data_IF_561852000712
#
_entry.id   IF_561852000712
#
_cell.length_a   1.000
_cell.length_b   1.000
_cell.length_c   1.000
_cell.angle_alpha   90.00
_cell.angle_beta   90.00
_cell.angle_gamma   90.00
#
_symmetry.space_group_name_H-M   'P 1'
#
loop_
_entity.id
_entity.type
_entity.pdbx_description
1 polymer ?
#
# COMPACT_ATOMS: atom_id res chain seq x y z
N UNK A 1 -0.31 11.13 -49.44
CA UNK A 1 -0.65 12.32 -48.56
C UNK A 1 -0.46 12.36 -47.27
N UNK A 2 0.16 13.32 -47.01
CA UNK A 2 1.03 13.10 -45.24
C UNK A 2 0.03 14.36 -44.01
N UNK A 3 -0.13 12.98 -43.20
CA UNK A 3 -1.01 14.35 -42.54
C UNK A 3 0.19 14.46 -41.60
N UNK A 4 0.17 16.56 -41.33
CA UNK A 4 1.14 16.89 -40.18
C UNK A 4 0.44 17.28 -39.30
N UNK A 5 1.11 16.64 -38.36
CA UNK A 5 0.92 16.99 -36.99
C UNK A 5 0.35 18.12 -36.17
N UNK A 6 -0.86 18.48 -35.81
CA UNK A 6 -1.61 19.31 -35.59
C UNK A 6 -1.54 19.23 -34.26
N UNK A 7 -0.89 19.26 -33.31
CA UNK A 7 -0.80 18.92 -31.92
C UNK A 7 0.44 19.78 -30.71
N UNK A 8 0.92 20.87 -31.31
CA UNK A 8 2.31 21.52 -30.87
C UNK A 8 1.97 22.57 -30.81
N UNK A 9 1.03 23.15 -29.63
CA UNK A 9 0.19 24.52 -29.39
C UNK A 9 -0.85 24.63 -28.41
N UNK A 10 -0.26 23.76 -27.45
CA UNK A 10 -1.19 23.45 -26.01
C UNK A 10 -0.10 23.98 -24.82
N UNK A 11 0.96 24.05 -25.01
CA UNK A 11 2.08 23.78 -23.75
C UNK A 11 2.34 25.25 -23.59
N UNK A 12 1.59 26.46 -23.48
CA UNK A 12 2.27 27.75 -23.25
C UNK A 12 1.37 29.01 -22.30
N UNK A 13 0.10 28.37 -21.38
CA UNK A 13 -0.43 29.18 -21.12
C UNK A 13 -1.39 28.82 -19.41
N UNK A 14 -0.80 27.95 -18.74
CA UNK A 14 -0.66 28.13 -17.39
C UNK A 14 0.53 28.45 -16.53
N UNK A 15 1.11 29.44 -16.42
CA UNK A 15 1.63 29.86 -15.38
C UNK A 15 1.39 31.10 -14.93
N UNK A 16 1.05 31.53 -13.84
CA UNK A 16 0.27 32.25 -12.86
C UNK A 16 -0.96 31.96 -12.37
N UNK A 17 -0.41 31.99 -11.01
CA UNK A 17 -1.22 32.47 -9.21
C UNK A 17 -0.10 31.45 -8.56
N UNK A 18 0.93 32.34 -8.20
CA UNK A 18 1.33 32.03 -6.98
C UNK A 18 1.36 33.84 -6.52
N UNK A 19 0.10 34.07 -5.47
CA UNK A 19 0.02 35.15 -4.77
C UNK A 19 -0.99 35.06 -3.33
N UNK A 20 -0.27 34.49 -2.47
CA UNK A 20 -0.60 34.97 -0.99
C UNK A 20 -1.81 34.96 -0.24
N UNK A 21 -1.09 34.47 0.74
CA UNK A 21 -1.43 34.53 2.51
C UNK A 21 -1.21 34.13 3.59
N UNK A 22 -0.17 35.03 4.17
CA UNK A 22 0.74 34.67 5.11
C UNK A 22 -0.19 35.37 5.94
N UNK A 23 -0.53 33.78 7.26
CA UNK A 23 -0.96 34.50 8.45
C UNK A 23 -0.36 34.03 9.69
N UNK A 24 0.60 34.49 10.68
CA UNK A 24 1.37 34.29 11.74
C UNK A 24 -0.07 34.70 12.78
N UNK A 25 -0.27 33.89 13.47
CA UNK A 25 -1.06 34.11 14.75
C UNK A 25 0.01 33.17 15.92
N UNK A 26 0.45 34.14 16.41
CA UNK A 26 1.45 33.92 17.44
C UNK A 26 0.65 33.86 18.78
N UNK A 27 0.93 33.44 20.43
CA UNK A 27 0.09 33.91 21.39
C UNK A 27 -1.09 33.13 21.63
N UNK A 28 -1.35 32.50 23.08
CA UNK A 28 -0.65 32.26 24.40
C UNK A 28 -0.28 30.85 24.99
N UNK A 29 0.05 30.39 26.07
CA UNK A 29 0.17 29.51 26.74
C UNK A 29 -1.18 29.27 27.03
N UNK A 30 -1.31 28.27 27.76
CA UNK A 30 -1.91 27.98 29.24
C UNK A 30 -1.40 26.78 29.97
N UNK A 31 -0.71 26.82 31.29
CA UNK A 31 -0.51 25.60 32.07
C UNK A 31 -1.44 25.06 32.75
N UNK A 32 -1.59 23.54 32.53
CA UNK A 32 -2.12 23.15 34.10
C UNK A 32 -1.71 21.71 33.94
N UNK A 33 -0.57 21.08 34.80
CA UNK A 33 -0.69 20.89 36.41
C UNK A 33 -1.47 20.37 36.49
N UNK A 34 -1.71 19.24 37.01
CA UNK A 34 -2.12 18.05 37.70
C UNK A 34 -1.37 16.92 38.01
N UNK A 35 -0.34 16.36 38.98
CA UNK A 35 0.56 15.57 40.05
C UNK A 35 -1.03 14.44 39.91
N UNK A 36 -0.72 12.77 39.91
CA UNK A 36 -1.06 11.71 41.44
C UNK A 36 -0.22 10.50 40.55
N UNK A 37 0.92 10.50 40.91
CA UNK A 37 1.61 9.89 41.81
C UNK A 37 1.67 7.99 41.29
N UNK A 38 2.37 7.60 41.70
CA UNK A 38 2.90 6.03 41.56
C UNK A 38 1.97 5.29 41.88
N UNK A 39 2.36 3.99 41.29
CA UNK A 39 2.48 2.54 42.06
C UNK A 39 3.65 2.25 40.83
N UNK A 40 4.50 1.02 41.88
CA UNK A 40 5.43 0.65 41.74
C UNK A 40 4.54 -0.89 41.26
N UNK A 41 5.26 -1.57 40.11
CA UNK A 41 5.98 -3.18 40.54
C UNK A 41 6.85 -3.76 39.94
N UNK A 42 7.74 -3.64 40.39
CA UNK A 42 9.14 -4.89 39.89
C UNK A 42 8.32 -6.09 40.34
N UNK A 43 8.79 -7.26 39.32
CA UNK A 43 9.84 -8.41 39.91
C UNK A 43 10.24 -8.75 38.22
N UNK A 44 11.25 -8.73 38.07
CA UNK A 44 12.56 -9.89 37.96
C UNK A 44 12.34 -11.22 37.72
N UNK A 45 13.11 -11.64 36.90
CA UNK A 45 13.96 -12.80 35.89
C UNK A 45 13.03 -14.33 35.88
N UNK A 46 13.26 -15.05 34.94
CA UNK A 46 14.11 -15.83 35.04
C UNK A 46 14.63 -16.46 33.26
N UNK A 47 16.05 -16.01 32.98
CA UNK A 47 17.13 -16.87 32.37
C UNK A 47 16.95 -18.44 32.41
N UNK A 48 17.14 -18.54 31.21
CA UNK A 48 17.69 -20.00 30.81
C UNK A 48 17.76 -20.31 29.10
N UNK A 49 18.82 -19.71 28.92
CA UNK A 49 20.04 -20.94 28.61
C UNK A 49 19.68 -22.50 27.75
N UNK A 50 20.04 -22.06 26.33
CA UNK A 50 21.30 -22.48 25.30
C UNK A 50 21.40 -23.84 24.90
N UNK A 51 21.79 -24.08 23.76
CA UNK A 51 22.01 -25.38 23.11
C UNK A 51 21.34 -25.98 22.17
N UNK A 52 21.33 -26.23 21.21
CA UNK A 52 22.48 -26.84 19.90
C UNK A 52 21.76 -26.58 18.83
N UNK A 53 23.27 -25.84 17.77
CA UNK A 53 23.36 -26.03 16.31
C UNK A 53 23.06 -27.66 16.06
N UNK A 54 22.55 -28.00 14.93
CA UNK A 54 22.83 -29.45 13.91
C UNK A 54 22.87 -28.31 12.87
N UNK A 55 23.90 -28.35 12.11
CA UNK A 55 24.77 -28.32 10.54
C UNK A 55 23.84 -29.25 10.30
N UNK A 56 23.63 -29.32 8.83
CA UNK A 56 23.75 -30.64 7.76
C UNK A 56 23.14 -30.58 6.45
N UNK A 57 23.22 -29.31 5.52
CA UNK A 57 23.21 -29.72 4.12
C UNK A 57 22.09 -30.41 2.98
N UNK A 58 21.44 -29.51 2.22
CA UNK A 58 21.97 -28.91 0.85
C UNK A 58 21.26 -30.28 0.01
N UNK A 59 20.28 -29.29 -1.34
CA UNK A 59 20.56 -29.95 -2.57
C UNK A 59 19.45 -30.85 -2.35
N UNK A 60 18.36 -30.87 -3.29
CA UNK A 60 17.92 -30.57 -5.03
C UNK A 60 16.56 -30.58 -5.69
N UNK A 61 16.05 -29.78 -6.41
CA UNK A 61 14.94 -29.49 -7.52
C UNK A 61 14.00 -30.93 -7.47
N UNK A 62 12.74 -30.02 -7.62
CA UNK A 62 12.01 -30.69 -9.09
C UNK A 62 10.25 -29.93 -8.78
N UNK A 63 10.24 -29.73 -10.00
CA UNK A 63 8.52 -29.73 -10.28
C UNK A 63 7.53 -30.46 -10.01
N UNK A 64 6.29 -29.63 -9.49
CA UNK A 64 5.00 -30.25 -10.13
C UNK A 64 4.29 -28.86 -9.98
N UNK A 65 4.06 -28.56 -11.47
CA UNK A 65 2.47 -27.87 -11.45
C UNK A 65 1.05 -28.60 -10.58
N UNK A 66 0.39 -27.79 -10.25
CA UNK A 66 -0.78 -28.15 -9.62
C UNK A 66 -2.24 -27.06 -9.54
N UNK A 67 -2.79 -26.64 -10.33
CA UNK A 67 -4.01 -26.53 -10.00
C UNK A 67 -4.63 -25.49 -9.39
N UNK A 68 -4.96 -23.99 -10.48
CA UNK A 68 -5.72 -23.40 -10.37
C UNK A 68 -7.31 -23.96 -9.96
N UNK A 69 -7.54 -23.77 -8.43
CA UNK A 69 -8.97 -23.71 -7.88
C UNK A 69 -9.63 -22.64 -8.24
N UNK A 70 -10.31 -22.72 -9.89
CA UNK A 70 -11.41 -21.53 -9.82
C UNK A 70 -12.34 -21.29 -8.35
N UNK A 71 -12.50 -20.78 -7.65
CA UNK A 71 -13.58 -20.44 -6.56
C UNK A 71 -14.67 -19.55 -7.41
N UNK A 72 -15.57 -19.63 -8.31
CA UNK A 72 -16.84 -19.66 -8.51
C UNK A 72 -17.00 -18.39 -7.90
N UNK A 73 -16.99 -17.36 -7.62
CA UNK A 73 -17.71 -16.05 -7.06
C UNK A 73 -18.38 -15.42 -8.46
N UNK A 74 -19.41 -14.72 -8.56
CA UNK A 74 -20.23 -14.49 -9.40
C UNK A 74 -19.31 -12.75 -9.58
N UNK A 75 -18.08 -12.59 -10.29
CA UNK A 75 -17.33 -11.50 -10.48
C UNK A 75 -18.28 -11.00 -11.41
N UNK A 76 -18.73 -9.73 -11.24
CA UNK A 76 -19.00 -8.37 -11.98
C UNK A 76 -18.00 -8.32 -13.11
N UNK A 77 -18.33 -8.91 -14.18
CA UNK A 77 -18.40 -9.03 -15.62
C UNK A 77 -17.41 -7.49 -16.11
N UNK A 78 -16.65 -6.91 -15.41
CA UNK A 78 -15.79 -5.75 -15.41
C UNK A 78 -13.96 -6.29 -16.09
N UNK A 79 -13.69 -5.55 -16.69
CA UNK A 79 -12.30 -5.56 -17.32
C UNK A 79 -11.57 -5.71 -16.09
N UNK A 80 -10.49 -6.55 -16.07
CA UNK A 80 -9.35 -7.01 -14.79
C UNK A 80 -8.40 -6.42 -15.43
N UNK A 81 -7.96 -5.09 -14.37
CA UNK A 81 -6.35 -4.86 -15.36
C UNK A 81 -5.33 -5.09 -13.98
N UNK A 82 -3.65 -5.11 -14.12
CA UNK A 82 -2.45 -5.99 -13.28
C UNK A 82 -1.91 -4.69 -13.25
N UNK A 83 -1.27 -4.48 -12.51
CA UNK A 83 0.07 -3.59 -12.22
C UNK A 83 0.95 -3.79 -11.39
N UNK A 84 2.70 -3.49 -11.42
CA UNK A 84 2.99 -3.31 -10.49
C UNK A 84 3.31 -2.07 -9.78
N UNK A 85 3.54 -2.16 -8.67
CA UNK A 85 3.42 -0.90 -7.66
C UNK A 85 4.59 -0.81 -6.60
N UNK A 86 4.71 0.24 -6.22
CA UNK A 86 5.68 0.20 -4.79
C UNK A 86 4.34 0.44 -3.81
N UNK A 87 4.23 -0.01 -2.34
CA UNK A 87 3.39 0.24 -1.48
C UNK A 87 4.10 1.28 -0.53
N UNK A 88 2.56 2.08 -0.13
CA UNK A 88 3.37 3.49 0.13
C UNK A 88 2.66 2.89 1.67
N UNK A 89 1.36 2.73 2.44
CA UNK A 89 0.88 2.44 3.22
C UNK A 89 -0.36 2.05 3.11
N UNK A 90 -1.12 1.87 4.47
CA UNK A 90 -3.01 1.82 4.57
C UNK A 90 -3.39 3.25 5.17
N UNK A 91 -4.28 3.96 4.26
CA UNK A 91 -5.06 4.34 4.29
C UNK A 91 -6.25 4.41 5.49
N UNK A 92 -6.87 3.62 5.63
CA UNK A 92 -7.50 3.00 6.15
C UNK A 92 -7.77 1.47 6.21
N UNK A 93 -8.88 0.75 7.45
CA UNK A 93 -8.67 -0.81 7.09
C UNK A 93 -8.93 -1.23 5.77
N UNK A 94 -9.66 -0.43 4.81
CA UNK A 94 -10.38 -1.10 3.72
C UNK A 94 -9.85 -0.02 2.42
N UNK A 95 -8.31 0.40 2.43
CA UNK A 95 -7.58 0.70 1.35
C UNK A 95 -5.98 1.19 1.70
N UNK A 96 -5.45 1.43 0.80
CA UNK A 96 -4.26 1.61 0.65
C UNK A 96 -3.59 2.56 -0.44
N UNK A 97 -2.81 3.19 -0.37
CA UNK A 97 -1.72 3.65 -1.21
C UNK A 97 -0.70 2.98 -2.05
N UNK A 98 -0.22 3.21 -3.03
CA UNK A 98 0.86 2.56 -3.99
C UNK A 98 1.09 3.45 -5.27
N UNK A 99 2.13 3.19 -5.50
CA UNK A 99 3.06 4.17 -6.80
C UNK A 99 3.21 3.28 -7.34
N UNK A 100 2.11 3.81 -9.06
CA UNK A 100 2.31 3.11 -10.24
C UNK A 100 2.87 4.17 -11.07
N UNK A 101 3.69 3.79 -11.75
CA UNK A 101 4.49 4.12 -12.41
C UNK A 101 5.46 6.10 -11.81
N UNK A 102 5.56 5.55 -10.57
CA UNK A 102 5.65 7.00 -10.07
C UNK A 102 4.67 7.82 -9.21
N UNK A 103 3.60 7.46 -10.09
CA UNK A 103 1.98 8.36 -9.48
C UNK A 103 1.69 7.97 -8.44
N UNK A 104 1.47 7.99 -7.16
CA UNK A 104 -0.08 7.55 -6.05
C UNK A 104 -1.34 7.47 -6.05
N UNK A 105 -0.88 6.51 -6.07
CA UNK A 105 -2.68 6.01 -6.50
C UNK A 105 -3.14 5.12 -5.03
N UNK A 106 -4.80 5.18 -4.62
CA UNK A 106 -5.76 5.10 -3.80
C UNK A 106 -6.37 3.56 -4.29
N UNK A 107 -5.99 2.31 -3.85
CA UNK A 107 -6.65 1.16 -3.83
C UNK A 107 -7.94 0.79 -3.01
N UNK A 108 -8.82 0.44 -3.24
CA UNK A 108 -9.74 -0.25 -2.03
C UNK A 108 -10.49 -2.06 -2.24
N UNK A 109 -10.06 -2.04 -1.00
CA UNK A 109 -10.05 -3.70 -0.54
C UNK A 109 -11.50 -3.90 -0.17
N UNK A 110 -12.24 -4.39 -1.07
CA UNK A 110 -14.25 -4.49 -0.59
C UNK A 110 -14.00 -5.79 -0.56
N UNK A 111 -13.83 -6.56 -1.90
CA UNK A 111 -14.48 -7.65 -2.26
C UNK A 111 -12.97 -8.75 -2.50
N UNK A 112 -12.03 -8.87 -1.87
CA UNK A 112 -10.94 -9.58 -2.01
C UNK A 112 -11.70 -10.85 -1.90
N UNK A 113 -11.65 -12.14 -2.55
CA UNK A 113 -11.39 -13.29 -1.54
C UNK A 113 -11.05 -13.64 -0.84
N UNK A 114 -9.42 -13.37 -0.55
CA UNK A 114 -8.41 -14.21 0.01
C UNK A 114 -7.66 -12.56 0.53
N UNK A 115 -7.36 -12.97 1.85
CA UNK A 115 -6.61 -12.36 3.06
C UNK A 115 -5.67 -11.31 2.34
N UNK A 116 -5.42 -10.10 1.76
CA UNK A 116 -4.48 -9.64 0.95
C UNK A 116 -3.49 -9.64 2.59
N UNK A 117 -2.06 -10.27 1.76
CA UNK A 117 -1.30 -10.13 3.18
C UNK A 117 -0.43 -8.94 3.64
N UNK A 118 -0.15 -8.82 4.59
CA UNK A 118 0.45 -7.56 4.88
C UNK A 118 1.95 -7.05 4.37
N UNK A 119 1.43 -5.91 3.90
CA UNK A 119 2.32 -4.93 3.12
C UNK A 119 3.75 -3.78 4.39
N UNK A 120 4.72 -4.02 3.51
CA UNK A 120 5.46 -3.07 4.70
C UNK A 120 5.70 -1.57 3.54
N UNK A 121 6.15 -0.32 3.76
CA UNK A 121 6.28 0.54 3.14
C UNK A 121 7.81 0.56 2.25
N UNK A 122 7.77 0.34 0.92
CA UNK A 122 8.44 0.34 0.10
C UNK A 122 8.86 -1.00 -0.63
N UNK A 123 7.70 -2.19 -0.23
CA UNK A 123 7.63 -3.31 -0.72
C UNK A 123 7.25 -3.39 -2.39
N UNK A 124 7.55 -3.88 -3.12
CA UNK A 124 6.92 -3.78 -4.78
C UNK A 124 5.81 -4.76 -4.09
N UNK A 125 5.01 -5.07 -5.37
CA UNK A 125 3.88 -5.34 -5.42
C UNK A 125 2.83 -5.68 -6.41
N UNK A 126 2.19 -6.57 -6.74
CA UNK A 126 1.12 -7.12 -7.58
C UNK A 126 -0.08 -6.75 -7.69
N UNK A 127 -0.57 -6.03 -8.26
CA UNK A 127 -2.32 -5.81 -7.88
C UNK A 127 -2.99 -6.07 -9.32
N UNK A 128 -3.91 -7.19 -9.01
CA UNK A 128 -5.17 -7.25 -9.92
C UNK A 128 -6.24 -6.50 -8.92
N UNK A 129 -7.09 -5.29 -10.14
CA UNK A 129 -8.39 -4.90 -9.80
C UNK A 129 -9.17 -4.25 -11.12
N UNK A 130 -10.41 -3.98 -10.36
CA UNK A 130 -11.38 -3.55 -11.79
C UNK A 130 -11.37 -1.95 -11.21
N UNK A 131 -11.93 -1.38 -12.15
CA UNK A 131 -12.28 0.00 -11.75
C UNK A 131 -13.98 0.41 -12.49
N UNK A 132 -15.03 0.71 -10.88
CA UNK A 132 -16.11 0.53 -11.07
C UNK A 132 -16.64 1.69 -11.25
N UNK A 133 -18.02 1.88 -11.56
CA UNK A 133 -18.85 2.95 -11.66
C UNK A 133 -18.51 4.01 -11.34
N UNK A 134 -18.07 3.89 -10.28
CA UNK A 134 -17.56 5.35 -9.81
C UNK A 134 -16.24 5.74 -9.99
N UNK A 135 -15.43 4.91 -10.69
CA UNK A 135 -13.50 5.19 -10.91
C UNK A 135 -12.76 4.72 -10.08
N UNK A 136 -13.34 4.56 -9.24
CA UNK A 136 -12.44 3.93 -7.68
C UNK A 136 -11.90 2.47 -8.58
N UNK A 137 -10.73 2.47 -7.78
CA UNK A 137 -9.57 0.90 -7.86
C UNK A 137 -9.86 0.18 -7.06
N UNK A 138 -10.40 -1.09 -6.97
CA UNK A 138 -11.31 -2.07 -6.36
C UNK A 138 -10.42 -3.39 -6.76
N UNK A 139 -9.31 -3.31 -5.56
CA UNK A 139 -8.79 -4.64 -5.55
C UNK A 139 -9.35 -6.06 -5.52
N UNK A 140 -8.71 -6.92 -6.86
CA UNK A 140 -9.28 -8.69 -6.51
C UNK A 140 -8.04 -9.30 -6.04
N UNK A 141 -7.14 -8.90 -6.41
CA UNK A 141 -5.93 -9.67 -5.40
C UNK A 141 -4.46 -8.56 -5.50
N UNK A 142 -3.97 -9.40 -4.57
CA UNK A 142 -2.58 -8.61 -4.50
C UNK A 142 -1.59 -9.04 -3.66
N UNK A 143 -0.31 -9.08 -4.07
CA UNK A 143 0.48 -9.80 -3.75
C UNK A 143 2.31 -9.42 -3.87
N UNK A 144 3.26 -9.54 -2.91
CA UNK A 144 4.71 -9.38 -2.87
C UNK A 144 4.82 -9.76 -4.76
N UNK A 145 6.38 -9.29 -4.94
CA UNK A 145 7.22 -9.24 -6.14
C UNK A 145 8.26 -9.78 -5.46
N UNK A 146 8.32 -10.81 -5.71
CA UNK A 146 9.90 -11.88 -5.28
C UNK A 146 10.71 -10.93 -6.34
#
# INVERSE_FOLDING_TARGET
MKKVSQWLFVILSITMIFVGCNKKNSVDKDQNLSTTKDEIIKEESKENSHIAQEDISKEEEKDQDKETQESESEEEKGEAFTVEAIFIGYMDNNSFEAKVEGEPFAFRIEKVKDTIPEFNPNDRIKIRYIKNEYEQLMVQEAGLIE
#
